data_IF_302930308406
#
_entry.id   IF_302930308406
#
_cell.length_a   1.000
_cell.length_b   1.000
_cell.length_c   1.000
_cell.angle_alpha   90.00
_cell.angle_beta   90.00
_cell.angle_gamma   90.00
#
_symmetry.space_group_name_H-M   'P 1'
#
loop_
_entity.id
_entity.type
_entity.pdbx_description
1 polymer ?
#
# COMPACT_ATOMS: atom_id res chain seq x y z
N UNK A 1 -19.48 -24.74 68.80
CA UNK A 1 -19.15 -23.71 69.33
C UNK A 1 -19.73 -22.34 68.23
N UNK A 2 -20.11 -21.46 68.49
CA UNK A 2 -20.18 -19.70 67.89
C UNK A 2 -18.96 -19.32 68.29
N UNK A 3 -18.50 -18.52 66.91
CA UNK A 3 -19.18 -17.55 66.42
C UNK A 3 -18.03 -17.34 64.99
N UNK A 4 -18.52 -15.68 64.30
CA UNK A 4 -18.25 -15.72 62.84
C UNK A 4 -17.12 -14.49 62.44
N UNK A 5 -17.13 -14.28 61.59
CA UNK A 5 -16.34 -13.32 60.76
C UNK A 5 -15.78 -12.81 59.39
N UNK A 6 -16.51 -12.52 58.50
CA UNK A 6 -16.42 -12.17 57.12
C UNK A 6 -15.37 -11.66 56.76
N UNK A 7 -15.36 -11.59 55.44
CA UNK A 7 -14.35 -10.50 54.82
C UNK A 7 -14.98 -10.50 53.04
N UNK A 8 -15.70 -9.20 52.96
CA UNK A 8 -16.49 -9.24 51.84
C UNK A 8 -15.63 -8.74 50.43
N UNK A 9 -14.90 -9.41 49.38
CA UNK A 9 -14.18 -9.19 48.85
C UNK A 9 -14.41 -9.70 47.17
N UNK A 10 -15.28 -8.92 46.45
CA UNK A 10 -14.87 -9.24 44.85
C UNK A 10 -15.46 -10.29 43.90
N UNK A 11 -16.82 -10.02 43.96
CA UNK A 11 -16.92 -10.96 42.34
C UNK A 11 -15.97 -9.81 41.07
N UNK A 12 -14.93 -10.20 40.29
CA UNK A 12 -14.27 -9.57 39.27
C UNK A 12 -14.52 -11.08 38.22
N UNK A 13 -15.17 -10.70 36.96
CA UNK A 13 -15.60 -10.92 35.74
C UNK A 13 -14.57 -12.05 35.33
N UNK A 14 -14.56 -13.01 34.39
CA UNK A 14 -13.78 -13.64 33.21
C UNK A 14 -13.44 -12.65 32.29
N UNK A 15 -12.45 -12.05 32.10
CA UNK A 15 -11.82 -11.90 30.89
C UNK A 15 -10.26 -12.55 30.13
N UNK A 16 -10.92 -13.52 29.85
CA UNK A 16 -9.98 -14.56 28.92
C UNK A 16 -9.43 -13.43 28.10
N UNK A 17 -7.90 -13.11 28.36
CA UNK A 17 -7.68 -12.10 27.52
C UNK A 17 -6.70 -13.23 26.50
N UNK A 18 -7.51 -12.56 25.29
CA UNK A 18 -7.15 -13.17 23.59
C UNK A 18 -5.71 -12.20 23.53
N UNK A 19 -4.72 -13.47 23.41
CA UNK A 19 -3.80 -12.36 22.78
C UNK A 19 -3.53 -12.61 21.00
N UNK A 20 -3.99 -11.77 20.49
CA UNK A 20 -4.17 -11.63 19.15
C UNK A 20 -2.21 -11.13 19.47
N UNK A 21 -2.15 -12.25 18.02
CA UNK A 21 -0.45 -11.99 17.97
C UNK A 21 -0.67 -10.68 17.22
N UNK A 22 0.23 -9.38 17.65
CA UNK A 22 0.76 -8.46 16.92
C UNK A 22 1.46 -8.98 15.97
N UNK A 23 0.66 -9.27 14.78
CA UNK A 23 1.43 -9.66 13.17
C UNK A 23 2.19 -8.24 13.08
N UNK A 24 3.17 -8.10 12.97
CA UNK A 24 3.97 -6.48 12.81
C UNK A 24 3.59 -6.75 11.40
N UNK A 25 2.28 -6.33 10.59
CA UNK A 25 2.34 -6.02 9.52
C UNK A 25 3.52 -4.66 9.63
N UNK A 26 4.60 -4.72 9.11
CA UNK A 26 4.95 -3.53 8.23
C UNK A 26 4.20 -2.95 7.32
N UNK A 27 4.06 -1.60 7.48
CA UNK A 27 2.99 -0.82 6.64
C UNK A 27 3.33 -0.78 5.07
N UNK A 28 3.20 -2.26 4.62
CA UNK A 28 3.62 -2.01 3.14
C UNK A 28 2.78 -1.17 2.04
N UNK A 29 3.27 -0.07 1.90
CA UNK A 29 2.17 0.69 1.00
C UNK A 29 2.26 -0.30 -0.02
N UNK A 30 2.88 -1.00 -0.41
CA UNK A 30 1.91 -1.83 -1.71
C UNK A 30 1.13 -2.81 -1.21
N UNK A 31 0.66 -2.81 0.17
CA UNK A 31 -0.67 -3.54 0.16
C UNK A 31 -2.09 -3.40 -0.20
N UNK A 32 -2.10 -1.80 -0.57
CA UNK A 32 -3.18 -0.99 -1.13
C UNK A 32 -2.89 -1.63 -3.10
N UNK A 33 -2.29 -1.53 -3.28
CA UNK A 33 -1.73 -1.60 -4.78
C UNK A 33 -1.53 -3.05 -5.72
N UNK A 34 -2.81 -3.33 -6.48
CA UNK A 34 -2.45 -4.71 -7.07
C UNK A 34 -1.81 -4.71 -8.52
N UNK A 35 -0.48 -5.51 -8.33
CA UNK A 35 -0.20 -5.18 -9.86
C UNK A 35 -1.31 -5.51 -10.78
N UNK A 36 -1.24 -5.49 -12.01
CA UNK A 36 -2.27 -5.40 -12.88
C UNK A 36 -1.10 -5.25 -14.37
N UNK A 37 -1.27 -5.89 -15.49
CA UNK A 37 -0.61 -6.28 -16.61
C UNK A 37 -1.03 -5.18 -17.52
N UNK A 38 -1.80 -4.35 -17.24
CA UNK A 38 -2.58 -3.63 -18.44
C UNK A 38 -1.04 -1.90 -18.48
N UNK A 39 -1.20 -1.51 -19.76
CA UNK A 39 -0.07 -0.85 -19.84
C UNK A 39 -0.82 0.95 -19.88
N UNK A 40 0.34 1.71 -19.32
CA UNK A 40 0.14 2.95 -19.57
C UNK A 40 -0.50 3.49 -20.75
N UNK A 41 -0.69 2.89 -21.91
CA UNK A 41 -0.82 2.97 -22.78
C UNK A 41 -2.41 2.97 -23.06
N UNK A 42 -2.72 1.35 -22.62
CA UNK A 42 -3.99 0.60 -22.90
C UNK A 42 -5.09 2.04 -21.69
N UNK A 43 -4.24 2.31 -20.55
CA UNK A 43 -4.62 3.48 -19.61
C UNK A 43 -5.20 4.80 -20.32
N UNK A 44 -4.38 5.43 -20.87
CA UNK A 44 -4.37 6.45 -21.46
C UNK A 44 -5.97 6.14 -22.45
N UNK A 45 -5.54 5.23 -23.66
CA UNK A 45 -6.19 4.77 -24.18
C UNK A 45 -8.08 4.71 -24.00
N UNK A 46 -7.99 4.49 -22.98
CA UNK A 46 -9.21 3.56 -22.00
C UNK A 46 -10.18 5.09 -21.48
N UNK A 47 -9.21 6.23 -21.96
CA UNK A 47 -9.64 7.32 -20.62
C UNK A 47 -9.45 7.49 -19.62
N UNK A 48 -8.48 6.97 -18.96
CA UNK A 48 -7.45 7.42 -18.15
C UNK A 48 -6.99 8.40 -18.23
N UNK A 49 -6.62 9.76 -17.33
CA UNK A 49 -5.59 10.99 -16.77
C UNK A 49 -4.71 10.66 -15.77
N UNK A 50 -3.63 10.98 -16.38
CA UNK A 50 -2.19 11.39 -15.55
C UNK A 50 -2.68 12.46 -14.81
N UNK A 51 -3.19 12.30 -13.10
CA UNK A 51 -3.36 13.30 -12.56
C UNK A 51 -2.23 13.68 -11.34
N UNK A 52 -1.01 12.66 -11.32
CA UNK A 52 0.24 13.47 -11.01
C UNK A 52 1.23 12.38 -11.52
N UNK A 53 2.46 13.09 -11.64
CA UNK A 53 3.51 12.44 -11.72
C UNK A 53 4.97 12.53 -10.57
N UNK A 54 5.68 11.86 -9.88
CA UNK A 54 6.72 12.13 -8.94
C UNK A 54 7.91 10.99 -9.68
N UNK A 55 9.34 11.96 -9.25
CA UNK A 55 10.43 11.41 -10.08
C UNK A 55 11.38 11.23 -9.05
N UNK A 56 11.24 10.31 -8.36
CA UNK A 56 12.17 9.76 -6.71
C UNK A 56 13.29 8.95 -7.19
N UNK A 57 14.60 8.71 -6.93
CA UNK A 57 15.26 7.79 -6.42
C UNK A 57 15.24 6.38 -5.73
N UNK A 58 14.87 5.20 -6.87
CA UNK A 58 14.72 4.22 -6.16
C UNK A 58 15.43 3.96 -5.30
N UNK A 59 14.98 3.40 -3.73
CA UNK A 59 16.34 3.34 -2.49
C UNK A 59 16.95 1.85 -2.72
N UNK A 60 16.27 0.96 -3.71
CA UNK A 60 17.03 -0.32 -3.82
C UNK A 60 18.41 0.36 -4.89
N UNK A 61 18.15 1.36 -6.00
CA UNK A 61 19.00 0.82 -7.15
C UNK A 61 19.47 1.94 -7.40
N UNK A 62 19.20 3.41 -6.44
CA UNK A 62 19.71 4.69 -6.68
C UNK A 62 19.45 5.26 -8.57
N UNK A 63 18.70 4.53 -8.85
CA UNK A 63 18.10 4.77 -9.89
C UNK A 63 16.97 5.93 -10.01
N UNK A 64 16.68 6.72 -11.11
CA UNK A 64 15.54 7.38 -10.53
C UNK A 64 14.13 6.98 -11.22
N UNK A 65 12.98 6.77 -10.49
CA UNK A 65 11.92 6.13 -10.81
C UNK A 65 11.03 7.32 -10.86
N UNK A 66 10.32 7.15 -11.90
CA UNK A 66 9.45 8.14 -12.37
C UNK A 66 7.56 7.15 -12.26
N UNK A 67 7.23 7.70 -11.51
CA UNK A 67 5.46 7.16 -10.98
C UNK A 67 4.61 8.14 -11.38
N UNK A 68 3.87 7.36 -12.30
CA UNK A 68 2.53 8.30 -12.67
C UNK A 68 1.31 7.79 -12.19
N UNK A 69 0.58 8.55 -11.69
CA UNK A 69 -0.91 8.33 -11.18
C UNK A 69 -1.61 8.56 -12.00
N UNK A 70 -2.52 7.59 -12.23
CA UNK A 70 -3.85 7.55 -13.34
C UNK A 70 -5.30 7.48 -13.09
N UNK A 71 -5.76 8.49 -13.28
CA UNK A 71 -7.55 8.03 -12.66
C UNK A 71 -8.70 8.23 -13.82
N UNK A 72 -9.89 7.63 -13.27
CA UNK A 72 -10.87 7.22 -13.85
C UNK A 72 -11.96 7.58 -12.97
N UNK A 73 -13.12 8.20 -12.73
CA UNK A 73 -13.84 7.84 -12.23
C UNK A 73 -13.86 7.49 -10.71
N UNK A 74 -14.15 5.91 -10.50
CA UNK A 74 -13.85 4.92 -9.77
C UNK A 74 -12.33 4.18 -9.33
N UNK A 75 -11.33 4.16 -10.33
CA UNK A 75 -10.12 3.93 -10.51
C UNK A 75 -9.35 5.08 -10.35
N UNK A 76 -8.29 4.01 -9.85
CA UNK A 76 -6.85 4.64 -9.51
C UNK A 76 -5.73 3.55 -9.88
N UNK A 77 -4.83 4.07 -10.82
CA UNK A 77 -3.86 3.08 -11.66
C UNK A 77 -2.70 4.27 -10.87
N UNK A 78 -1.25 3.45 -10.67
CA UNK A 78 0.48 4.07 -10.04
C UNK A 78 1.12 3.01 -11.39
N UNK A 79 1.82 3.78 -12.40
CA UNK A 79 2.40 3.39 -12.93
C UNK A 79 3.93 3.77 -12.77
N UNK A 80 4.97 2.66 -13.18
CA UNK A 80 6.17 2.88 -12.44
C UNK A 80 6.80 2.74 -13.69
N UNK A 81 8.02 3.52 -13.83
CA UNK A 81 8.87 3.66 -14.98
C UNK A 81 10.52 3.46 -14.27
N UNK A 82 11.38 2.82 -14.34
CA UNK A 82 13.04 2.71 -13.44
C UNK A 82 14.00 3.31 -14.81
N UNK A 83 14.20 4.33 -14.78
CA UNK A 83 15.04 4.60 -15.63
C UNK A 83 16.42 4.48 -15.57
N UNK A 84 17.25 4.26 -16.41
CA UNK A 84 18.37 3.74 -16.81
C UNK A 84 18.84 4.92 -16.77
N UNK A 85 20.33 5.03 -15.97
CA UNK A 85 20.95 6.45 -15.62
C UNK A 85 22.14 6.62 -16.72
N UNK A 86 21.92 5.83 -18.18
CA UNK A 86 22.84 5.85 -19.24
C UNK A 86 22.15 6.57 -20.58
N UNK A 87 22.71 8.13 -20.37
CA UNK A 87 22.08 8.80 -22.05
C UNK A 87 21.12 9.09 -22.11
N UNK A 88 20.68 10.59 -22.79
CA UNK A 88 19.66 11.01 -23.40
C UNK A 88 18.81 9.91 -24.93
N UNK A 89 17.60 9.91 -24.89
CA UNK A 89 17.33 9.35 -25.45
C UNK A 89 16.85 7.75 -25.75
N UNK A 90 17.77 7.00 -24.69
CA UNK A 90 17.33 5.65 -24.45
C UNK A 90 16.41 5.34 -23.80
N UNK A 91 14.88 4.86 -24.40
CA UNK A 91 13.55 4.35 -24.08
C UNK A 91 14.17 3.47 -22.92
N UNK A 92 14.08 3.61 -22.07
CA UNK A 92 13.92 2.71 -20.72
C UNK A 92 13.99 1.35 -20.45
N UNK A 93 14.96 0.22 -20.57
CA UNK A 93 14.74 -0.69 -21.22
C UNK A 93 13.64 -1.71 -20.24
N UNK A 94 13.57 -1.10 -18.89
CA UNK A 94 12.80 -2.13 -17.79
C UNK A 94 11.10 -1.48 -18.29
N UNK A 95 10.53 -2.36 -18.29
CA UNK A 95 9.33 -2.45 -18.71
C UNK A 95 8.61 -1.54 -17.52
N UNK A 96 7.78 -0.63 -18.16
CA UNK A 96 6.79 0.15 -17.00
C UNK A 96 5.67 -0.81 -16.24
N UNK A 97 5.48 -0.70 -14.98
CA UNK A 97 4.78 -1.75 -14.17
C UNK A 97 3.83 -0.63 -13.27
N UNK A 98 2.04 -1.31 -13.93
CA UNK A 98 1.17 -0.22 -13.34
C UNK A 98 0.72 -1.62 -12.40
N UNK A 99 -0.01 -0.94 -10.87
CA UNK A 99 -0.91 -1.13 -10.09
C UNK A 99 -2.20 -0.77 -10.22
N UNK A 100 -3.22 -1.48 -9.92
CA UNK A 100 -4.97 -0.73 -9.81
C UNK A 100 -4.77 -0.30 -7.93
N UNK A 101 -5.42 0.50 -7.91
CA UNK A 101 -6.04 0.27 -6.16
C UNK A 101 -7.41 0.18 -5.84
N UNK A 102 -8.04 -0.74 -5.76
CA UNK A 102 -8.45 -1.98 -4.60
C UNK A 102 -9.37 -1.76 -3.74
N UNK A 103 -7.84 -1.57 -2.23
CA UNK A 103 -8.54 -0.88 -1.14
C UNK A 103 -9.15 0.62 -1.01
N UNK A 104 -10.60 0.79 -0.53
CA UNK A 104 -10.78 2.64 -0.61
C UNK A 104 -9.46 2.60 0.35
N UNK A 105 -9.18 4.26 0.32
CA UNK A 105 -8.24 4.93 0.86
C UNK A 105 -8.82 5.48 2.45
N UNK A 106 -8.51 4.61 3.33
CA UNK A 106 -8.89 4.88 4.53
C UNK A 106 -7.99 5.79 5.21
N UNK A 107 -7.88 6.55 5.79
CA UNK A 107 -7.87 8.13 6.03
C UNK A 107 -7.66 7.88 7.92
#
# INVERSE_FOLDING_TARGET
MKIPGGIAALLLALALSNLTPSAHAETLPNSQWRASDITLFDLIQNGYTITGTTSVAARSTGLPEDTYILQKTNSVYRCVETRATDSAATRSITPLRCAELVQPYRD
#
